data_IF_452098126628
#
_entry.id   IF_452098126628
#
_cell.length_a   1.000
_cell.length_b   1.000
_cell.length_c   1.000
_cell.angle_alpha   90.00
_cell.angle_beta   90.00
_cell.angle_gamma   90.00
#
_symmetry.space_group_name_H-M   'P 1'
#
loop_
_entity.id
_entity.type
_entity.pdbx_description
1 polymer ?
#
# COMPACT_ATOMS: atom_id res chain seq x y z
N UNK A 1 -32.44 10.37 38.35
CA UNK A 1 -31.17 11.07 37.54
C UNK A 1 -30.67 9.68 36.74
N UNK A 2 -30.59 9.95 35.62
CA UNK A 2 -30.07 8.22 34.52
C UNK A 2 -29.48 8.97 33.22
N UNK A 3 -28.77 10.06 33.32
CA UNK A 3 -29.28 10.58 31.69
C UNK A 3 -27.57 10.59 31.30
N UNK A 4 -26.49 10.36 32.03
CA UNK A 4 -24.80 11.21 31.48
C UNK A 4 -24.51 9.38 30.37
N UNK A 5 -25.31 8.21 30.91
CA UNK A 5 -24.40 6.74 30.37
C UNK A 5 -24.82 7.14 29.15
N UNK A 6 -25.97 7.14 28.49
CA UNK A 6 -26.66 7.47 27.37
C UNK A 6 -25.84 8.40 26.59
N UNK A 7 -25.16 9.23 26.80
CA UNK A 7 -24.71 10.82 25.90
C UNK A 7 -23.12 10.12 25.85
N UNK A 8 -22.14 9.14 26.56
CA UNK A 8 -21.20 8.59 26.72
C UNK A 8 -21.38 7.10 25.91
N UNK A 9 -22.59 6.75 25.88
CA UNK A 9 -22.53 5.38 24.74
C UNK A 9 -22.65 6.14 23.15
N UNK A 10 -23.65 6.50 23.02
CA UNK A 10 -23.92 7.58 22.18
C UNK A 10 -22.97 8.12 21.22
N UNK A 11 -21.75 8.84 21.76
CA UNK A 11 -20.57 9.57 21.71
C UNK A 11 -19.36 8.40 20.98
N UNK A 12 -19.31 7.32 21.50
CA UNK A 12 -18.74 6.55 21.12
C UNK A 12 -19.09 5.43 20.31
N UNK A 13 -19.95 5.32 20.01
CA UNK A 13 -20.77 4.56 19.03
C UNK A 13 -20.53 5.57 17.74
N UNK A 14 -20.68 6.65 17.60
CA UNK A 14 -20.77 8.08 16.48
C UNK A 14 -19.51 7.69 16.47
N UNK A 15 -18.49 8.31 17.28
CA UNK A 15 -17.06 7.88 16.41
C UNK A 15 -16.51 6.70 16.08
N UNK A 16 -16.96 5.34 16.55
CA UNK A 16 -16.73 4.36 15.58
C UNK A 16 -16.93 4.40 14.35
N UNK A 17 -18.34 4.70 13.99
CA UNK A 17 -19.08 4.94 12.85
C UNK A 17 -18.10 5.81 11.67
N UNK A 18 -18.11 7.32 12.33
CA UNK A 18 -17.14 7.90 11.80
C UNK A 18 -15.96 7.24 11.49
N UNK A 19 -14.91 6.50 12.42
CA UNK A 19 -13.50 5.94 12.14
C UNK A 19 -14.01 4.69 11.00
N UNK A 20 -14.84 4.21 11.31
CA UNK A 20 -15.25 3.03 10.36
C UNK A 20 -15.79 3.44 8.66
N UNK A 21 -16.22 4.44 8.63
CA UNK A 21 -16.61 5.40 7.35
C UNK A 21 -14.90 5.77 6.68
N UNK A 22 -14.21 6.58 7.35
CA UNK A 22 -12.90 6.90 7.23
C UNK A 22 -11.98 6.12 6.94
N UNK A 23 -12.14 4.54 7.16
CA UNK A 23 -11.91 3.96 7.61
C UNK A 23 -11.77 2.69 5.40
N UNK A 24 -12.81 2.60 5.47
CA UNK A 24 -13.94 2.48 4.16
C UNK A 24 -13.07 3.45 3.11
N UNK A 25 -13.52 4.48 3.19
CA UNK A 25 -13.55 5.82 2.10
C UNK A 25 -11.60 5.51 1.70
N UNK A 26 -10.78 5.45 3.24
CA UNK A 26 -9.39 5.66 2.50
C UNK A 26 -9.52 4.14 1.86
N UNK A 27 -9.74 3.10 2.20
CA UNK A 27 -9.05 1.48 1.33
C UNK A 27 -9.67 1.77 0.40
N UNK A 28 -11.07 2.11 -0.22
CA UNK A 28 -11.65 1.90 -1.17
C UNK A 28 -10.93 2.98 -2.58
N UNK A 29 -9.74 3.79 -2.23
CA UNK A 29 -9.25 4.31 -3.14
C UNK A 29 -8.22 4.02 -3.31
N UNK A 30 -7.57 3.03 -1.98
CA UNK A 30 -6.58 2.64 -2.36
C UNK A 30 -6.72 0.86 -3.04
N UNK A 31 -7.47 0.32 -3.22
CA UNK A 31 -7.86 -0.79 -3.96
C UNK A 31 -7.51 -0.35 -5.52
N UNK A 32 -8.32 0.67 -5.85
CA UNK A 32 -8.43 0.96 -7.08
C UNK A 32 -6.63 1.50 -7.62
N UNK A 33 -5.98 1.81 -7.28
CA UNK A 33 -4.80 1.97 -7.16
C UNK A 33 -4.22 0.51 -7.66
N UNK A 34 -4.27 -0.14 -6.87
CA UNK A 34 -3.65 -1.53 -6.59
C UNK A 34 -3.50 -2.31 -7.62
N UNK A 35 -5.14 -2.17 -7.78
CA UNK A 35 -6.18 -3.10 -8.95
C UNK A 35 -4.93 -3.08 -10.33
N UNK A 36 -5.26 -1.49 -10.30
CA UNK A 36 -4.70 -1.21 -11.66
C UNK A 36 -3.34 -1.17 -12.22
N UNK A 37 -2.81 -1.27 -11.02
CA UNK A 37 -0.99 -1.08 -11.20
C UNK A 37 -0.52 -2.41 -11.02
N UNK A 38 -1.12 -3.76 -10.17
CA UNK A 38 -1.48 -5.24 -10.63
C UNK A 38 -1.73 -5.60 -11.93
N UNK A 39 -2.59 -4.93 -12.58
CA UNK A 39 -2.90 -5.21 -13.94
C UNK A 39 -1.90 -4.68 -15.02
N UNK A 40 -1.37 -3.71 -14.99
CA UNK A 40 -0.48 -3.21 -15.98
C UNK A 40 0.86 -4.07 -15.75
N UNK A 41 1.19 -4.56 -14.61
CA UNK A 41 2.36 -5.61 -14.27
C UNK A 41 1.85 -6.51 -14.49
N UNK A 42 1.05 -7.10 -14.83
CA UNK A 42 0.80 -8.71 -15.20
C UNK A 42 0.85 -8.42 -16.51
N UNK A 43 -0.18 -7.66 -17.29
CA UNK A 43 0.35 -7.32 -18.69
C UNK A 43 1.36 -7.01 -19.75
N UNK A 44 2.90 -6.48 -18.32
CA UNK A 44 3.76 -6.37 -18.89
C UNK A 44 4.30 -4.91 -18.83
N UNK A 45 3.52 -3.74 -18.65
CA UNK A 45 3.39 -2.85 -18.93
C UNK A 45 4.19 -1.73 -18.12
N UNK A 46 5.27 -2.41 -17.98
CA UNK A 46 6.02 -2.21 -16.76
C UNK A 46 6.54 -0.27 -16.67
N UNK A 47 6.73 -0.06 -17.46
CA UNK A 47 6.73 1.70 -17.51
C UNK A 47 5.58 2.21 -17.27
N UNK A 48 4.74 1.84 -17.81
CA UNK A 48 3.14 2.31 -17.18
C UNK A 48 2.49 2.32 -15.95
N UNK A 49 3.16 1.20 -15.62
CA UNK A 49 3.02 1.14 -14.43
C UNK A 49 3.87 1.31 -13.21
N UNK A 50 5.28 2.05 -13.31
CA UNK A 50 5.74 2.78 -12.64
C UNK A 50 5.55 4.42 -12.75
N UNK A 51 4.75 4.64 -13.75
CA UNK A 51 4.18 5.83 -13.72
C UNK A 51 2.93 6.12 -12.76
N UNK A 52 2.24 5.24 -13.26
CA UNK A 52 1.10 5.09 -12.48
C UNK A 52 1.51 4.92 -10.71
N UNK A 53 2.40 4.35 -10.02
CA UNK A 53 2.96 3.62 -8.72
C UNK A 53 3.29 5.31 -8.17
N UNK A 54 4.05 6.06 -9.00
CA UNK A 54 4.00 7.69 -9.00
C UNK A 54 3.33 8.37 -8.23
N UNK A 55 2.42 7.85 -9.17
CA UNK A 55 0.81 8.67 -9.17
C UNK A 55 0.56 8.78 -7.99
N UNK A 56 0.32 7.33 -7.49
CA UNK A 56 -0.53 6.48 -6.12
C UNK A 56 0.48 7.46 -5.12
N UNK A 57 1.98 6.89 -5.14
CA UNK A 57 2.59 7.99 -4.19
C UNK A 57 2.08 9.10 -4.11
N UNK A 58 2.23 10.39 -4.82
CA UNK A 58 2.12 11.63 -4.80
C UNK A 58 0.35 11.68 -4.03
N UNK A 59 -0.67 10.44 -4.34
CA UNK A 59 -1.90 10.74 -3.60
C UNK A 59 -1.67 10.51 -2.15
N UNK A 60 -0.23 9.86 -1.99
CA UNK A 60 -0.56 9.22 -0.80
C UNK A 60 -1.18 8.29 -0.57
N UNK A 61 -1.14 7.21 -1.27
CA UNK A 61 -1.80 6.17 -1.44
C UNK A 61 -0.39 4.76 -2.11
N UNK A 62 0.14 4.67 -1.43
CA UNK A 62 1.39 4.20 -1.27
C UNK A 62 1.49 3.24 0.06
N UNK A 63 1.21 1.90 0.08
CA UNK A 63 1.46 0.91 0.89
C UNK A 63 2.48 0.03 1.14
N UNK A 64 2.82 -1.34 1.71
CA UNK A 64 3.53 -1.94 1.68
C UNK A 64 3.25 -2.74 0.35
N UNK A 65 1.94 -3.63 -0.22
CA UNK A 65 2.35 -3.95 -1.38
C UNK A 65 2.20 -3.56 -2.35
N UNK A 66 1.87 -1.93 -2.63
CA UNK A 66 2.40 -1.28 -3.74
C UNK A 66 4.17 -0.76 -3.76
N UNK A 67 4.51 -0.57 -2.48
CA UNK A 67 6.25 -0.39 -2.62
C UNK A 67 6.91 -1.78 -3.06
N UNK A 68 6.30 -3.29 -2.84
CA UNK A 68 7.10 -4.93 -3.04
C UNK A 68 6.59 -4.46 -4.64
N UNK A 69 5.32 -4.35 -5.44
CA UNK A 69 4.93 -4.02 -6.68
C UNK A 69 5.96 -2.98 -7.60
N UNK A 70 6.28 -2.30 -6.79
CA UNK A 70 7.14 -0.89 -7.42
C UNK A 70 8.65 -2.10 -7.50
N UNK A 71 9.41 -2.82 -6.03
CA UNK A 71 10.69 -3.33 -6.75
C UNK A 71 10.15 -4.69 -7.66
N UNK A 72 9.06 -5.07 -8.15
CA UNK A 72 9.44 -5.86 -9.09
C UNK A 72 9.58 -5.35 -10.23
N UNK A 73 8.37 -3.82 -10.84
CA UNK A 73 8.87 -3.33 -11.73
C UNK A 73 10.15 -2.57 -11.84
N UNK A 74 10.81 -2.49 -10.55
CA UNK A 74 12.15 -1.75 -11.05
C UNK A 74 12.81 -3.04 -11.37
N UNK A 75 12.56 -4.57 -11.11
CA UNK A 75 13.65 -5.18 -11.39
C UNK A 75 12.90 -5.90 -12.54
N UNK A 76 11.95 -6.22 -13.71
CA UNK A 76 11.98 -6.31 -14.45
C UNK A 76 11.93 -5.20 -15.25
N UNK A 77 12.61 -4.21 -15.03
CA UNK A 77 12.98 -2.96 -15.98
C UNK A 77 14.51 -3.05 -16.47
N UNK A 78 14.98 -3.94 -15.49
CA UNK A 78 16.37 -4.40 -15.40
C UNK A 78 17.06 -3.34 -14.33
N UNK A 79 16.09 -2.57 -13.72
CA UNK A 79 16.65 -1.25 -12.97
C UNK A 79 16.82 -2.12 -11.15
N UNK A 80 18.18 -3.24 -10.80
CA UNK A 80 18.04 -4.26 -10.08
C UNK A 80 18.66 -3.09 -8.88
N UNK A 81 19.45 -2.45 -8.24
CA UNK A 81 19.87 -1.38 -7.78
C UNK A 81 18.98 -0.40 -7.42
N UNK A 82 18.05 0.15 -7.79
CA UNK A 82 16.94 0.36 -7.66
C UNK A 82 15.64 -0.48 -6.68
N UNK A 83 15.66 -1.49 -7.62
CA UNK A 83 14.61 -2.24 -7.18
C UNK A 83 15.24 -3.42 -5.52
N UNK A 84 16.27 -3.20 -5.13
CA UNK A 84 17.05 -3.44 -3.85
C UNK A 84 16.65 -2.79 -2.97
N UNK A 85 17.11 -1.30 -3.62
CA UNK A 85 16.18 0.35 -2.53
C UNK A 85 15.17 0.22 -2.04
N UNK A 86 14.79 -0.21 -3.04
CA UNK A 86 13.11 -0.04 -3.09
C UNK A 86 12.59 -0.97 -1.93
N UNK A 87 13.13 -2.60 -2.29
CA UNK A 87 12.56 -3.50 -1.38
C UNK A 87 13.32 -3.40 0.37
N UNK A 88 14.57 -2.63 0.51
CA UNK A 88 14.84 -2.41 1.43
C UNK A 88 13.91 -1.73 2.30
N UNK A 89 13.65 -0.03 1.95
CA UNK A 89 12.64 0.57 1.83
C UNK A 89 11.57 -0.13 3.00
N UNK A 90 11.30 -0.89 2.39
CA UNK A 90 9.61 -1.75 2.37
C UNK A 90 10.02 -2.58 3.74
N UNK A 91 10.93 -3.30 3.78
CA UNK A 91 11.54 -3.72 4.87
C UNK A 91 11.54 -3.25 6.49
N UNK A 92 12.52 -1.67 6.55
CA UNK A 92 12.85 -1.39 7.23
C UNK A 92 11.69 -0.58 7.86
N UNK A 93 9.92 -0.31 6.86
CA UNK A 93 8.94 0.28 7.13
C UNK A 93 7.71 -0.75 7.74
N UNK A 94 7.79 -2.03 7.13
CA UNK A 94 7.38 -2.89 7.48
C UNK A 94 7.74 -4.15 7.57
N UNK A 95 8.59 -4.45 9.17
CA UNK A 95 9.05 -5.65 9.23
C UNK A 95 8.22 -7.02 9.08
N UNK A 96 6.59 -7.12 8.96
CA UNK A 96 5.88 -8.29 8.35
C UNK A 96 6.57 -8.91 7.14
N UNK A 97 6.36 -7.79 5.95
CA UNK A 97 6.88 -7.93 4.79
C UNK A 97 8.30 -8.40 4.62
N UNK A 98 9.31 -8.71 5.72
CA UNK A 98 10.33 -9.18 5.45
C UNK A 98 10.99 -9.89 4.94
N UNK A 99 10.08 -11.50 5.21
CA UNK A 99 10.77 -12.41 4.19
C UNK A 99 10.01 -12.29 2.94
N UNK A 100 9.12 -11.99 3.06
CA UNK A 100 8.50 -11.64 1.27
C UNK A 100 9.92 -11.03 0.54
N UNK A 101 9.98 -9.99 0.89
CA UNK A 101 10.99 -8.69 0.25
C UNK A 101 12.17 -9.79 0.38
N UNK A 102 13.13 -10.40 1.52
CA UNK A 102 14.24 -11.28 1.35
C UNK A 102 13.93 -12.30 0.21
N UNK A 103 13.19 -12.72 -0.02
CA UNK A 103 12.93 -13.52 -1.08
C UNK A 103 13.33 -12.85 -2.40
N UNK A 104 12.46 -11.79 -2.36
CA UNK A 104 12.62 -11.39 -3.65
C UNK A 104 13.84 -10.43 -3.93
N UNK A 105 14.41 -10.43 -2.72
CA UNK A 105 16.45 -9.47 -2.96
C UNK A 105 16.99 -10.71 -3.00
N UNK A 106 16.99 -12.20 -2.71
CA UNK A 106 17.05 -13.32 -3.49
C UNK A 106 17.41 -13.52 -4.96
N UNK A 107 15.96 -13.55 -5.27
CA UNK A 107 15.61 -13.60 -6.81
C UNK A 107 16.34 -12.52 -7.55
N UNK A 108 16.96 -11.17 -7.13
CA UNK A 108 17.64 -10.13 -7.68
C UNK A 108 19.17 -10.88 -8.34
N UNK A 109 19.64 -10.25 -9.53
CA UNK A 109 20.80 -11.09 -10.02
C UNK A 109 22.10 -10.13 -9.18
#
# INVERSE_FOLDING_TARGET
>A
MKKPILYIVGGVVAIMLVVATLYTFSNKSLEKYTSSIVGMYYDGKFEEALTALSKAKQAGRYDTNLGIIHGQVLAKLGRYEEARAQYESVRVKDASATQAVNELLAELP
#
